data_IF_110706623874
#
_entry.id   IF_110706623874
#
_cell.length_a   1.000
_cell.length_b   1.000
_cell.length_c   1.000
_cell.angle_alpha   90.00
_cell.angle_beta   90.00
_cell.angle_gamma   90.00
#
_symmetry.space_group_name_H-M   'P 1'
#
loop_
_entity.id
_entity.type
_entity.pdbx_description
1 polymer ?
#
# COMPACT_ATOMS: atom_id res chain seq x y z
N UNK A 1 -16.07 6.80 -4.27
CA UNK A 1 -15.63 5.87 -4.26
C UNK A 1 -14.78 5.95 -3.02
N UNK A 2 -14.96 4.48 -1.90
CA UNK A 2 -14.26 4.92 -0.69
C UNK A 2 -13.35 3.45 -0.33
N UNK A 3 -11.94 3.30 -0.19
CA UNK A 3 -11.09 2.71 0.42
C UNK A 3 -10.45 2.76 2.16
N UNK A 4 -10.32 1.93 2.82
CA UNK A 4 -9.65 1.93 3.85
C UNK A 4 -8.02 1.28 3.43
N UNK A 5 -6.61 2.39 3.38
CA UNK A 5 -5.34 1.87 3.38
C UNK A 5 -5.17 1.30 4.91
N UNK A 6 -5.07 0.07 5.56
CA UNK A 6 -5.07 -0.97 6.38
C UNK A 6 -3.36 -0.72 6.65
N UNK A 7 -3.29 -0.28 8.00
CA UNK A 7 -2.17 -1.06 8.61
C UNK A 7 -1.51 -2.44 8.89
N UNK A 8 0.07 -2.18 7.94
CA UNK A 8 0.86 -3.54 7.92
C UNK A 8 1.40 -3.77 9.20
N UNK A 9 1.79 -5.09 9.66
CA UNK A 9 2.04 -5.56 10.44
C UNK A 9 3.43 -6.59 9.89
N UNK A 10 4.49 -6.61 10.51
CA UNK A 10 5.32 -7.51 10.11
C UNK A 10 5.80 -8.56 11.75
N UNK A 11 4.41 -9.30 11.52
CA UNK A 11 4.59 -10.65 12.66
C UNK A 11 5.76 -11.16 12.85
N UNK A 12 6.68 -11.53 11.68
CA UNK A 12 7.86 -12.17 11.78
C UNK A 12 8.74 -11.64 11.14
N UNK A 13 10.25 -11.29 10.58
CA UNK A 13 10.91 -10.62 9.59
C UNK A 13 12.17 -11.43 9.90
N UNK A 14 12.58 -12.22 9.01
CA UNK A 14 14.14 -12.83 8.83
C UNK A 14 14.63 -12.61 7.37
N UNK A 15 15.66 -12.15 7.72
CA UNK A 15 16.77 -11.56 6.33
C UNK A 15 17.76 -13.05 6.48
N UNK A 16 17.31 -13.57 5.11
CA UNK A 16 18.02 -14.39 5.33
C UNK A 16 19.45 -14.64 4.78
N UNK A 17 19.77 -13.66 3.34
CA UNK A 17 21.17 -13.31 2.75
C UNK A 17 20.90 -11.82 2.39
N UNK A 18 22.20 -11.27 2.37
CA UNK A 18 22.39 -10.14 1.60
C UNK A 18 22.93 -10.21 -0.41
N UNK A 19 21.86 -9.55 -0.93
CA UNK A 19 21.95 -10.18 -2.81
C UNK A 19 22.87 -9.75 -3.08
N UNK A 20 23.48 -10.12 -4.18
CA UNK A 20 24.85 -9.27 -5.35
C UNK A 20 24.54 -7.72 -5.69
N UNK A 21 23.26 -7.66 -5.55
CA UNK A 21 22.42 -6.66 -6.18
C UNK A 21 21.54 -4.98 -4.91
N UNK A 22 22.32 -5.84 -3.81
CA UNK A 22 22.33 -5.06 -2.24
C UNK A 22 20.99 -5.07 -2.08
N UNK A 23 20.38 -5.77 -2.22
CA UNK A 23 18.83 -6.13 -1.87
C UNK A 23 18.65 -7.18 -0.71
N UNK A 24 17.95 -7.50 0.04
CA UNK A 24 18.29 -8.56 0.93
C UNK A 24 16.97 -9.83 0.55
N UNK A 25 17.43 -10.88 0.73
CA UNK A 25 16.23 -11.92 0.76
C UNK A 25 15.97 -12.13 2.38
N UNK A 26 14.28 -11.94 1.92
CA UNK A 26 13.52 -11.68 3.45
C UNK A 26 12.56 -13.50 3.14
N UNK A 27 12.21 -13.16 4.14
CA UNK A 27 10.91 -14.23 4.98
C UNK A 27 10.51 -13.35 5.70
N UNK A 28 8.94 -13.22 5.45
CA UNK A 28 8.07 -12.02 6.34
C UNK A 28 6.76 -13.19 6.50
N UNK A 29 5.93 -12.74 7.89
CA UNK A 29 4.45 -12.78 7.89
C UNK A 29 3.86 -11.53 8.11
N UNK A 30 3.38 -11.15 7.08
CA UNK A 30 2.77 -9.45 6.85
C UNK A 30 0.96 -9.99 7.35
N UNK A 31 0.88 -8.86 8.38
CA UNK A 31 -0.98 -9.30 9.11
C UNK A 31 -1.65 -7.79 8.76
N UNK A 32 -2.52 -7.75 8.58
CA UNK A 32 -3.10 -6.40 8.63
C UNK A 32 -4.17 -6.26 9.60
N UNK A 33 -3.90 -4.87 10.29
CA UNK A 33 -4.96 -4.21 11.49
C UNK A 33 -6.21 -3.61 10.58
N UNK A 34 -7.26 -3.58 11.42
CA UNK A 34 -8.77 -3.07 10.98
C UNK A 34 -8.80 -1.32 10.76
N UNK A 35 -6.75 -0.77 11.35
CA UNK A 35 -6.80 0.61 11.60
C UNK A 35 -6.40 0.58 10.15
N UNK A 36 -6.34 2.39 9.83
CA UNK A 36 -6.04 2.64 8.26
C UNK A 36 -6.30 4.11 8.57
N UNK A 37 -5.70 4.38 7.05
CA UNK A 37 -5.78 6.06 6.23
C UNK A 37 -6.94 5.72 5.37
N UNK A 38 -7.98 6.76 5.51
CA UNK A 38 -9.24 6.54 4.35
C UNK A 38 -8.99 7.48 3.52
N UNK A 39 -9.32 6.69 2.14
CA UNK A 39 -9.16 7.39 1.10
C UNK A 39 -10.25 7.37 0.48
N UNK A 40 -10.78 8.48 0.00
CA UNK A 40 -11.84 8.80 -0.98
C UNK A 40 -11.71 9.33 -2.89
N UNK A 41 -11.95 8.85 -3.48
CA UNK A 41 -11.96 9.14 -5.04
C UNK A 41 -12.97 9.20 -5.79
N UNK A 42 -12.67 10.48 -6.54
CA UNK A 42 -13.80 11.03 -7.50
C UNK A 42 -13.15 11.02 -9.05
N UNK A 43 -13.92 11.03 -10.14
CA UNK A 43 -13.41 11.60 -11.42
C UNK A 43 -12.89 12.83 -11.30
N UNK A 44 -12.21 13.36 -12.33
CA UNK A 44 -11.44 14.51 -12.26
C UNK A 44 -10.55 14.90 -13.60
N UNK A 45 -10.56 16.00 -14.28
CA UNK A 45 -9.65 16.35 -15.77
C UNK A 45 -8.28 16.05 -15.33
N UNK A 46 -7.95 15.96 -13.93
CA UNK A 46 -6.74 15.80 -13.62
C UNK A 46 -6.25 14.79 -12.58
N UNK A 47 -5.17 14.41 -11.98
CA UNK A 47 -5.17 13.93 -10.86
C UNK A 47 -5.04 14.88 -9.69
N UNK A 48 -5.77 14.85 -8.57
CA UNK A 48 -5.12 15.89 -7.69
C UNK A 48 -5.16 14.94 -6.25
N UNK A 49 -4.72 15.34 -5.33
CA UNK A 49 -4.45 14.82 -3.69
C UNK A 49 -4.72 15.60 -3.15
N UNK A 50 -5.81 15.47 -2.03
CA UNK A 50 -6.40 16.33 -1.02
C UNK A 50 -5.35 15.46 0.23
N UNK A 51 -5.01 16.00 1.14
CA UNK A 51 -4.41 15.22 2.25
C UNK A 51 -5.07 15.85 3.64
N UNK A 52 -5.49 15.08 4.45
CA UNK A 52 -6.04 16.08 5.73
C UNK A 52 -5.76 14.87 7.28
N UNK A 53 -6.44 15.16 8.10
CA UNK A 53 -5.81 14.16 8.84
C UNK A 53 -5.11 14.29 10.40
N UNK A 54 -4.81 13.54 11.29
CA UNK A 54 -3.78 13.85 12.61
C UNK A 54 -2.64 14.20 12.12
N UNK A 55 -2.12 13.04 11.01
CA UNK A 55 -0.86 12.90 10.54
C UNK A 55 -0.63 13.90 9.38
N UNK A 56 -1.34 14.64 8.57
CA UNK A 56 -1.45 15.05 7.28
C UNK A 56 0.17 16.26 7.42
N UNK A 57 0.13 16.80 8.14
CA UNK A 57 1.05 17.90 8.38
C UNK A 57 2.76 17.20 8.64
N UNK A 58 2.55 16.02 8.55
CA UNK A 58 4.22 14.95 8.40
C UNK A 58 5.05 14.89 6.87
N UNK A 59 3.49 15.05 5.96
CA UNK A 59 3.63 14.61 4.59
C UNK A 59 4.07 16.06 3.79
N UNK A 60 4.86 16.54 3.87
CA UNK A 60 5.59 17.92 3.33
C UNK A 60 5.56 18.34 1.73
N UNK A 61 5.29 16.74 1.31
CA UNK A 61 5.01 17.33 -0.51
C UNK A 61 4.23 16.37 -0.82
N UNK A 62 3.06 16.83 -1.68
CA UNK A 62 1.44 16.25 -2.33
C UNK A 62 2.72 15.60 -3.73
N UNK A 63 3.67 16.09 -4.18
CA UNK A 63 4.30 15.48 -5.71
C UNK A 63 5.27 14.38 -5.25
N UNK A 64 5.58 14.25 -4.00
CA UNK A 64 6.23 13.29 -3.50
C UNK A 64 5.69 12.08 -3.05
N UNK A 65 4.66 12.26 -3.08
CA UNK A 65 3.54 11.56 -2.38
C UNK A 65 3.82 9.93 -3.11
N UNK A 66 3.41 9.02 -2.46
CA UNK A 66 3.21 7.62 -2.93
C UNK A 66 1.75 7.23 -3.48
N UNK A 67 0.84 8.43 -3.17
CA UNK A 67 -0.50 8.05 -3.97
C UNK A 67 -0.61 8.95 -5.06
N UNK A 68 0.26 9.80 -5.35
CA UNK A 68 0.25 10.59 -6.52
C UNK A 68 1.01 9.59 -7.52
N UNK A 69 2.35 8.80 -7.23
CA UNK A 69 3.03 8.23 -7.73
C UNK A 69 2.77 6.78 -8.70
N UNK A 70 1.32 6.02 -7.66
CA UNK A 70 0.58 5.03 -7.97
C UNK A 70 -0.49 5.56 -8.86
N UNK A 71 -1.08 6.73 -8.82
CA UNK A 71 -1.69 7.06 -9.88
C UNK A 71 -1.30 6.86 -11.19
N UNK A 72 0.11 8.00 -11.06
CA UNK A 72 0.73 8.14 -12.42
C UNK A 72 1.07 6.79 -12.88
N UNK A 73 1.59 5.90 -12.22
CA UNK A 73 1.94 4.52 -12.58
C UNK A 73 0.83 3.30 -13.22
N UNK A 74 -0.05 3.74 -13.02
CA UNK A 74 -1.18 3.08 -13.23
C UNK A 74 -2.10 3.52 -14.71
N UNK A 75 -1.59 4.64 -15.22
CA UNK A 75 -1.88 5.24 -16.63
C UNK A 75 -3.11 5.47 -17.25
N UNK A 76 -3.95 5.67 -16.33
CA UNK A 76 -5.38 5.59 -16.64
C UNK A 76 -5.79 6.63 -17.71
N UNK A 77 -6.83 6.32 -18.37
CA UNK A 77 -7.69 7.06 -18.95
C UNK A 77 -8.13 8.53 -18.69
N UNK A 78 -8.51 8.93 -17.66
CA UNK A 78 -9.01 9.90 -16.81
C UNK A 78 -8.21 10.40 -15.26
N UNK A 79 -8.67 11.62 -14.92
CA UNK A 79 -8.02 12.14 -13.73
C UNK A 79 -8.73 11.87 -12.76
N UNK A 80 -8.57 11.88 -11.39
CA UNK A 80 -8.80 11.47 -10.50
C UNK A 80 -8.73 12.11 -9.13
N UNK A 81 -9.70 12.59 -8.91
CA UNK A 81 -9.40 13.66 -7.85
C UNK A 81 -9.44 12.89 -6.09
N UNK A 82 -8.39 12.61 -5.40
CA UNK A 82 -8.30 11.51 -4.23
C UNK A 82 -8.33 12.39 -2.99
N UNK A 83 -8.66 12.27 -2.39
CA UNK A 83 -8.88 12.66 -0.69
C UNK A 83 -8.43 11.55 0.28
N UNK A 84 -7.08 12.03 0.90
CA UNK A 84 -6.67 10.76 1.61
C UNK A 84 -6.76 11.39 3.07
N UNK A 85 -7.23 10.71 4.43
CA UNK A 85 -7.51 11.36 5.24
C UNK A 85 -6.66 10.39 6.14
N UNK A 86 -5.18 11.04 6.85
CA UNK A 86 -3.89 10.57 7.25
C UNK A 86 -4.21 9.75 8.86
N UNK A 87 -4.67 9.17 9.04
CA UNK A 87 -5.01 8.37 10.35
C UNK A 87 -3.77 7.63 11.02
N UNK A 88 -2.59 7.08 10.18
CA UNK A 88 -1.22 6.32 10.79
C UNK A 88 -0.81 6.95 10.69
N UNK A 89 0.58 7.04 12.30
CA UNK A 89 1.61 7.84 11.92
C UNK A 89 2.77 7.68 10.95
N UNK A 90 2.86 8.34 10.22
CA UNK A 90 4.20 8.70 9.63
C UNK A 90 5.53 7.82 9.66
N UNK A 91 6.32 7.01 8.97
CA UNK A 91 7.34 6.62 9.32
C UNK A 91 7.39 5.48 10.86
N UNK A 92 6.32 5.23 11.01
CA UNK A 92 6.16 4.11 12.45
C UNK A 92 5.66 2.53 12.41
N UNK A 93 6.45 2.53 10.88
CA UNK A 93 7.06 0.74 10.59
C UNK A 93 5.75 0.40 10.18
N UNK A 94 4.13 0.77 10.10
CA UNK A 94 2.96 0.19 9.55
C UNK A 94 2.39 0.38 8.37
N UNK A 95 4.07 0.59 7.58
CA UNK A 95 3.41 0.85 6.11
C UNK A 95 2.58 1.35 5.59
N UNK A 96 2.05 2.71 6.18
CA UNK A 96 0.71 2.86 5.71
C UNK A 96 0.92 3.90 4.58
N UNK A 97 2.34 4.47 3.71
CA UNK A 97 2.25 4.97 3.17
C UNK A 97 1.95 3.57 1.95
N UNK A 98 2.58 2.40 1.94
CA UNK A 98 2.41 1.58 0.85
C UNK A 98 1.09 0.83 0.92
N UNK A 99 0.38 1.22 2.18
CA UNK A 99 -0.83 1.34 2.48
C UNK A 99 -1.74 1.65 1.12
N UNK A 100 -1.55 3.20 1.79
CA UNK A 100 -2.05 4.21 0.64
C UNK A 100 -1.93 3.34 -0.65
N UNK A 101 -0.87 3.73 -1.33
CA UNK A 101 -0.20 3.43 -2.93
C UNK A 101 -1.58 1.69 -2.95
N UNK A 102 -1.31 1.05 -2.05
CA UNK A 102 -2.20 -0.18 -2.14
C UNK A 102 -3.74 -0.27 -2.45
N UNK A 103 -4.69 0.78 -1.83
CA UNK A 103 -6.00 1.49 -1.86
C UNK A 103 -5.71 1.91 -3.44
N UNK A 104 -5.26 2.78 -3.47
CA UNK A 104 -5.43 3.01 -4.90
C UNK A 104 -5.45 2.28 -6.05
N UNK A 105 -4.57 1.19 -5.74
CA UNK A 105 -4.74 -0.21 -7.23
C UNK A 105 -5.96 -0.90 -6.68
N UNK A 106 -6.46 -0.93 -5.69
CA UNK A 106 -8.08 -1.61 -5.11
C UNK A 106 -8.89 -0.45 -5.80
N UNK A 107 -8.81 1.15 -5.89
CA UNK A 107 -9.94 1.81 -6.49
C UNK A 107 -10.02 1.46 -7.82
N UNK A 108 -8.70 1.47 -8.67
CA UNK A 108 -8.20 1.20 -10.02
C UNK A 108 -9.42 -0.04 -10.64
N UNK A 109 -8.79 -0.74 -9.89
CA UNK A 109 -9.31 -2.68 -10.15
C UNK A 109 -11.00 -2.56 -9.93
N UNK A 110 -11.51 -1.57 -9.13
CA UNK A 110 -13.49 -1.56 -9.09
C UNK A 110 -13.22 -0.65 -9.77
N UNK A 111 -12.73 0.27 -11.16
CA UNK A 111 -13.15 0.99 -12.15
C UNK A 111 -12.87 0.18 -12.83
N UNK A 112 -11.98 -0.98 -13.57
CA UNK A 112 -11.98 -1.83 -14.12
C UNK A 112 -10.82 -1.90 -15.03
N UNK A 113 -10.01 -0.40 -14.28
CA UNK A 113 -8.67 -0.25 -15.55
C UNK A 113 -7.48 -1.09 -14.99
N UNK A 114 -7.11 -1.65 -13.79
CA UNK A 114 -6.31 -2.50 -13.18
C UNK A 114 -5.44 -3.00 -14.39
N UNK A 115 -4.27 -2.40 -14.96
CA UNK A 115 -3.58 -3.13 -15.55
C UNK A 115 -2.75 -4.80 -15.38
N UNK A 116 -2.54 -5.62 -16.44
CA UNK A 116 -2.33 -7.13 -15.82
C UNK A 116 -1.04 -6.99 -15.28
N UNK A 117 -0.31 -6.17 -15.63
CA UNK A 117 1.08 -5.83 -15.06
C UNK A 117 1.49 -5.15 -13.48
N UNK A 118 0.02 -5.05 -13.12
CA UNK A 118 -0.46 -4.36 -11.77
C UNK A 118 0.90 -4.65 -10.49
N UNK A 119 1.42 -5.92 -10.67
CA UNK A 119 2.08 -6.13 -9.37
C UNK A 119 3.58 -5.69 -9.84
N UNK A 120 4.43 -5.86 -10.70
CA UNK A 120 5.21 -5.17 -11.20
C UNK A 120 5.18 -3.65 -10.90
N UNK A 121 4.13 -3.24 -11.15
CA UNK A 121 4.04 -2.00 -10.76
C UNK A 121 4.33 -1.58 -9.40
N UNK A 122 3.23 -1.94 -8.86
CA UNK A 122 3.13 -2.40 -7.40
C UNK A 122 4.72 -2.16 -6.89
N UNK A 123 5.57 -3.28 -7.10
CA UNK A 123 6.48 -3.24 -6.12
C UNK A 123 7.87 -2.31 -6.87
N UNK A 124 7.47 -1.64 -7.95
CA UNK A 124 8.46 -0.41 -8.39
C UNK A 124 8.10 1.03 -7.33
N UNK A 125 7.03 0.91 -6.90
CA UNK A 125 6.48 2.12 -5.66
C UNK A 125 7.09 1.50 -4.24
N UNK A 126 6.95 0.22 -3.73
CA UNK A 126 7.60 -0.47 -2.77
C UNK A 126 7.49 -1.74 -2.86
N UNK A 127 8.25 -2.41 -1.94
CA UNK A 127 8.41 -3.66 -1.72
C UNK A 127 7.19 -4.18 -0.77
N UNK A 128 6.35 -3.34 -0.30
CA UNK A 128 4.93 -3.68 0.84
C UNK A 128 3.97 -3.45 0.01
N UNK A 129 4.33 -2.59 -1.24
CA UNK A 129 3.06 -2.30 -1.78
C UNK A 129 2.18 -3.27 -2.46
N UNK A 130 2.65 -4.68 -2.96
CA UNK A 130 1.92 -5.55 -3.67
C UNK A 130 1.19 -6.34 -2.68
N UNK A 131 1.87 -6.15 -1.14
CA UNK A 131 1.11 -7.28 -0.27
C UNK A 131 0.03 -6.27 0.23
N UNK A 132 0.08 -5.11 0.19
CA UNK A 132 -1.04 -3.70 0.42
C UNK A 132 -2.33 -3.63 -0.49
N UNK A 133 -1.77 -3.84 -1.80
CA UNK A 133 -3.17 -4.20 -2.75
C UNK A 133 -4.13 -5.43 -2.26
N UNK A 134 -3.14 -6.44 -1.83
CA UNK A 134 -4.26 -7.30 -1.02
C UNK A 134 -4.87 -7.46 0.11
N UNK A 135 -3.95 -6.95 1.28
CA UNK A 135 -4.31 -6.54 2.22
C UNK A 135 -4.98 -8.17 3.13
N UNK A 136 -4.34 -8.61 2.94
CA UNK A 136 -4.74 -10.19 3.63
C UNK A 136 -3.50 -10.82 3.79
N UNK A 137 -3.23 -11.58 5.51
CA UNK A 137 -1.99 -12.27 5.96
C UNK A 137 -1.46 -12.91 4.63
N UNK A 138 -0.40 -12.66 4.66
CA UNK A 138 0.45 -13.47 3.68
C UNK A 138 2.05 -13.97 4.38
N UNK A 139 2.78 -14.87 3.74
CA UNK A 139 3.45 -14.87 3.92
C UNK A 139 4.78 -14.35 2.29
N UNK A 140 5.46 -13.34 2.81
CA UNK A 140 6.56 -12.73 1.66
C UNK A 140 7.66 -13.27 1.88
N UNK A 141 8.32 -13.45 0.37
CA UNK A 141 9.89 -14.57 0.08
C UNK A 141 10.57 -13.50 -0.30
N UNK A 142 11.79 -13.92 -0.98
CA UNK A 142 12.57 -13.22 -2.19
C UNK A 142 13.06 -11.52 -1.73
N UNK A 143 12.24 -10.57 -2.33
CA UNK A 143 12.53 -9.35 -1.84
C UNK A 143 11.56 -8.60 -1.44
N UNK A 144 10.42 -9.16 -0.94
CA UNK A 144 9.33 -9.24 -0.41
C UNK A 144 7.91 -9.31 -1.33
N UNK A 145 8.98 -9.47 -2.57
CA UNK A 145 7.33 -9.06 -3.73
C UNK A 145 6.94 -10.34 -4.01
N UNK A 146 7.25 -11.56 -3.82
CA UNK A 146 6.40 -12.81 -3.98
C UNK A 146 6.10 -13.10 -2.78
N UNK A 147 4.70 -13.64 -2.73
CA UNK A 147 3.92 -14.27 -1.28
C UNK A 147 2.90 -14.82 -1.41
N UNK A 148 2.42 -15.70 -0.79
CA UNK A 148 1.15 -17.04 -0.60
C UNK A 148 0.91 -16.48 0.49
N UNK A 149 -0.64 -16.40 0.38
CA UNK A 149 -1.64 -15.78 1.21
C UNK A 149 -1.73 -17.01 2.40
N UNK A 150 -2.22 -16.79 3.41
CA UNK A 150 -2.22 -17.99 4.82
C UNK A 150 -3.99 -18.25 4.19
N UNK A 151 -4.35 -19.71 4.81
CA UNK A 151 -5.04 -19.92 4.36
C UNK A 151 -6.12 -20.22 5.46
N UNK A 152 -5.66 -19.96 6.83
CA UNK A 152 -6.46 -19.43 8.13
C UNK A 152 -5.36 -18.20 8.95
N UNK A 153 -6.97 -17.40 9.04
CA UNK A 153 -6.05 -16.24 9.77
C UNK A 153 -5.91 -16.52 11.29
N UNK A 154 -5.26 -15.23 11.51
CA UNK A 154 -4.55 -14.72 12.62
C UNK A 154 -5.89 -13.35 12.71
N UNK A 155 -7.31 -13.77 12.47
CA UNK A 155 -8.11 -12.88 12.90
C UNK A 155 -8.46 -12.47 13.55
N UNK A 156 -8.99 -11.69 14.29
CA UNK A 156 -9.83 -11.82 15.48
C UNK A 156 -8.73 -11.76 16.70
N UNK A 157 -7.48 -11.52 16.12
CA UNK A 157 -6.44 -11.12 17.61
C UNK A 157 -6.24 -9.53 17.74
N UNK A 158 -6.22 -9.19 18.84
CA UNK A 158 -6.04 -7.73 19.27
C UNK A 158 -4.79 -7.24 19.68
N UNK A 159 -4.45 -6.38 18.59
CA UNK A 159 -2.77 -5.86 18.77
C UNK A 159 -2.61 -4.79 19.48
N UNK A 160 -2.09 -4.50 20.12
CA UNK A 160 -1.65 -3.47 21.37
C UNK A 160 -0.75 -2.62 21.05
#
# INVERSE_FOLDING_TARGET
>A
MNETAYAKLNLALHVRRRREDGYHELETLFAFVDQGDRLTASPAAHDVLHVTGEFAGALNNASGNIVMKALTRLKRGAGCSVSLEKNLPVAAGLGGGSADAGAIFRMVRQWGDLPDDWQERAAKLGADVPACVKSVACIGVGTGTEWRTLAHGIEGIHVL
#
